data_IF_069836858724
#
_entry.id   IF_069836858724
#
_cell.length_a   1.000
_cell.length_b   1.000
_cell.length_c   1.000
_cell.angle_alpha   90.00
_cell.angle_beta   90.00
_cell.angle_gamma   90.00
#
_symmetry.space_group_name_H-M   'P 1'
#
loop_
_entity.id
_entity.type
_entity.pdbx_description
1 polymer ?
#
# COMPACT_ATOMS: atom_id res chain seq x y z
N UNK A 1 -47.94 25.02 -102.99
CA UNK A 1 -48.08 25.05 -104.66
C UNK A 1 -50.12 25.72 -104.84
N UNK A 2 -50.04 27.06 -104.95
CA UNK A 2 -51.61 27.59 -105.57
C UNK A 2 -51.87 26.81 -106.76
N UNK A 3 -53.17 26.12 -107.56
CA UNK A 3 -53.27 26.54 -108.63
C UNK A 3 -54.30 27.79 -108.97
N UNK A 4 -53.62 28.46 -109.66
CA UNK A 4 -53.98 28.95 -111.13
C UNK A 4 -55.41 28.98 -111.70
N UNK A 5 -56.01 30.04 -111.69
CA UNK A 5 -56.89 31.24 -112.41
C UNK A 5 -56.67 30.65 -113.67
N UNK A 6 -57.29 29.80 -114.55
CA UNK A 6 -57.92 30.08 -116.08
C UNK A 6 -59.03 30.11 -116.61
N UNK A 7 -59.09 30.74 -117.49
CA UNK A 7 -60.33 29.88 -118.04
C UNK A 7 -61.54 30.98 -118.55
N UNK A 8 -61.16 32.25 -119.00
CA UNK A 8 -62.26 32.95 -119.73
C UNK A 8 -63.15 31.50 -120.80
N UNK A 9 -64.31 31.52 -120.89
CA UNK A 9 -64.91 31.15 -121.97
C UNK A 9 -66.19 31.61 -122.49
N UNK A 10 -65.76 32.95 -123.45
CA UNK A 10 -67.15 33.21 -124.46
C UNK A 10 -68.44 31.93 -124.60
N UNK A 11 -69.34 32.27 -124.36
CA UNK A 11 -70.90 32.23 -124.51
C UNK A 11 -70.85 32.21 -125.84
N UNK A 12 -71.24 31.36 -126.61
CA UNK A 12 -72.09 31.88 -128.23
C UNK A 12 -73.52 32.84 -127.76
N UNK A 13 -73.80 33.87 -128.37
CA UNK A 13 -75.02 34.42 -128.47
C UNK A 13 -75.92 33.75 -129.43
N UNK A 14 -77.09 33.07 -127.93
CA UNK A 14 -78.17 32.47 -128.61
C UNK A 14 -79.11 32.79 -127.82
N UNK A 15 -79.94 33.73 -128.88
CA UNK A 15 -81.57 34.01 -129.07
C UNK A 15 -81.97 34.27 -127.78
N UNK A 16 -82.78 35.70 -127.67
CA UNK A 16 -83.25 35.87 -126.25
C UNK A 16 -84.34 35.08 -127.00
N UNK A 17 -85.13 34.24 -125.97
CA UNK A 17 -86.22 33.91 -125.24
C UNK A 17 -86.64 34.41 -125.27
N UNK A 18 -88.30 34.84 -125.08
CA UNK A 18 -88.93 36.06 -124.73
C UNK A 18 -88.71 35.51 -122.96
N UNK A 19 -88.45 36.10 -122.15
CA UNK A 19 -88.44 36.41 -120.82
C UNK A 19 -89.82 36.47 -120.51
N UNK A 20 -90.65 35.28 -120.23
CA UNK A 20 -91.63 34.78 -119.87
C UNK A 20 -91.82 34.95 -118.09
N UNK A 21 -92.77 36.33 -118.04
CA UNK A 21 -93.16 36.64 -116.82
C UNK A 21 -94.11 36.19 -116.01
N UNK A 22 -94.19 35.07 -115.25
CA UNK A 22 -95.87 34.38 -114.98
C UNK A 22 -96.34 33.78 -116.03
N UNK A 23 -95.89 32.98 -117.30
CA UNK A 23 -96.56 32.40 -118.45
C UNK A 23 -97.16 33.42 -119.61
N UNK A 24 -96.64 34.84 -119.23
CA UNK A 24 -97.02 36.03 -120.10
C UNK A 24 -96.17 36.41 -121.00
N UNK A 25 -96.63 36.81 -122.12
CA UNK A 25 -95.58 37.71 -123.06
C UNK A 25 -95.81 39.37 -122.32
N UNK A 26 -94.65 40.16 -122.89
CA UNK A 26 -94.39 41.87 -122.06
C UNK A 26 -95.80 42.70 -122.49
N UNK A 27 -96.17 42.10 -124.14
CA UNK A 27 -97.24 42.75 -124.73
C UNK A 27 -98.37 42.47 -124.19
N UNK A 28 -98.76 41.19 -123.72
CA UNK A 28 -99.81 40.85 -122.76
C UNK A 28 -100.40 41.27 -121.29
N UNK A 29 -99.77 42.18 -120.90
CA UNK A 29 -100.01 42.62 -119.19
C UNK A 29 -100.48 43.95 -119.44
N UNK A 30 -101.72 44.02 -119.22
CA UNK A 30 -102.31 45.53 -118.64
C UNK A 30 -101.17 46.44 -117.82
N UNK A 31 -100.57 47.54 -117.85
CA UNK A 31 -100.10 48.75 -116.70
C UNK A 31 -100.62 47.60 -115.19
N UNK A 32 -101.46 47.87 -114.81
CA UNK A 32 -101.69 47.52 -113.62
C UNK A 32 -101.25 45.83 -112.94
N UNK A 33 -101.38 45.12 -114.04
CA UNK A 33 -100.63 43.71 -113.63
C UNK A 33 -99.48 43.47 -113.76
N UNK A 34 -98.90 44.28 -114.63
CA UNK A 34 -97.27 44.63 -114.32
C UNK A 34 -97.07 45.47 -112.85
N UNK A 35 -97.65 46.41 -112.42
CA UNK A 35 -97.24 46.92 -111.34
C UNK A 35 -97.85 46.44 -110.00
N UNK A 36 -98.50 45.40 -110.31
CA UNK A 36 -98.71 44.34 -109.04
C UNK A 36 -97.41 43.67 -108.95
N UNK A 37 -97.50 42.99 -110.41
CA UNK A 37 -96.34 41.94 -110.55
C UNK A 37 -94.99 42.34 -109.78
N UNK A 38 -94.60 43.31 -110.43
CA UNK A 38 -93.64 44.04 -109.96
C UNK A 38 -93.65 44.77 -108.19
N UNK A 39 -94.77 44.53 -107.81
CA UNK A 39 -94.77 44.86 -105.86
C UNK A 39 -94.61 43.01 -105.71
N UNK A 40 -95.17 42.37 -105.98
CA UNK A 40 -94.86 40.54 -105.82
C UNK A 40 -93.53 40.46 -106.03
N UNK A 41 -92.27 40.82 -106.58
CA UNK A 41 -91.44 40.71 -106.87
C UNK A 41 -90.31 41.31 -105.93
N UNK A 42 -90.95 42.57 -105.56
CA UNK A 42 -90.21 43.35 -104.50
C UNK A 42 -90.20 42.81 -103.00
N UNK A 43 -91.69 42.04 -102.80
CA UNK A 43 -92.01 40.99 -101.52
C UNK A 43 -91.59 40.30 -101.34
N UNK A 44 -90.76 39.40 -102.71
CA UNK A 44 -90.38 38.08 -102.64
C UNK A 44 -88.84 38.45 -102.67
N UNK A 45 -88.36 39.54 -103.13
CA UNK A 45 -86.83 40.13 -102.97
C UNK A 45 -86.54 40.63 -101.34
N UNK A 46 -88.36 41.02 -100.60
CA UNK A 46 -87.29 41.63 -99.19
C UNK A 46 -87.62 40.46 -98.33
N UNK A 47 -88.84 39.37 -98.75
CA UNK A 47 -88.92 37.76 -98.15
C UNK A 47 -87.20 37.14 -97.71
N UNK A 48 -86.91 37.26 -99.20
CA UNK A 48 -85.77 36.20 -99.19
C UNK A 48 -84.61 37.24 -99.10
N UNK A 49 -84.57 38.22 -98.43
CA UNK A 49 -83.42 39.06 -98.32
C UNK A 49 -83.66 38.62 -96.31
N UNK A 50 -84.47 39.09 -95.87
CA UNK A 50 -84.99 38.56 -94.37
C UNK A 50 -84.39 37.01 -94.30
N UNK A 51 -84.81 36.17 -95.16
CA UNK A 51 -85.01 34.43 -94.97
C UNK A 51 -83.23 34.33 -94.73
N UNK A 52 -82.81 35.13 -95.84
CA UNK A 52 -80.80 35.21 -95.97
C UNK A 52 -80.18 35.95 -94.86
N UNK A 53 -80.69 36.90 -94.25
CA UNK A 53 -80.36 37.91 -93.26
C UNK A 53 -80.13 36.34 -91.59
N UNK A 54 -82.07 35.80 -91.12
CA UNK A 54 -82.04 34.53 -90.78
C UNK A 54 -80.91 33.62 -90.50
N UNK A 55 -80.53 33.46 -91.81
CA UNK A 55 -80.11 31.87 -91.81
C UNK A 55 -78.38 32.44 -91.64
N UNK A 56 -78.57 33.58 -91.80
CA UNK A 56 -76.84 34.14 -91.66
C UNK A 56 -76.48 34.21 -89.86
N UNK A 57 -77.42 34.86 -89.61
CA UNK A 57 -77.56 35.09 -87.84
C UNK A 57 -77.80 33.57 -87.38
N UNK A 58 -78.26 32.61 -87.58
CA UNK A 58 -77.85 31.24 -87.22
C UNK A 58 -77.19 30.58 -87.55
N UNK A 59 -76.32 30.36 -88.31
CA UNK A 59 -75.06 30.03 -88.73
C UNK A 59 -73.88 30.67 -87.91
N UNK A 60 -74.16 32.12 -88.10
CA UNK A 60 -73.09 32.80 -87.17
C UNK A 60 -73.38 32.67 -85.64
N UNK A 61 -74.41 32.11 -85.11
CA UNK A 61 -74.56 31.92 -83.83
C UNK A 61 -73.91 29.86 -83.32
N UNK A 62 -74.45 29.44 -84.98
CA UNK A 62 -73.64 28.03 -84.37
C UNK A 62 -72.65 27.80 -84.40
N UNK A 63 -71.78 29.26 -85.39
CA UNK A 63 -70.25 29.17 -85.71
C UNK A 63 -69.54 29.42 -83.76
N UNK A 64 -70.60 30.67 -83.60
CA UNK A 64 -69.93 30.60 -82.45
C UNK A 64 -70.08 29.88 -81.28
N UNK A 65 -71.08 29.14 -80.94
CA UNK A 65 -71.55 28.02 -80.44
C UNK A 65 -70.23 26.89 -80.21
N UNK A 66 -69.82 26.23 -81.78
CA UNK A 66 -68.86 25.80 -81.88
C UNK A 66 -67.47 26.04 -81.49
N UNK A 67 -67.14 27.08 -81.96
CA UNK A 67 -65.84 27.70 -81.19
C UNK A 67 -65.65 27.74 -79.70
N UNK A 68 -66.97 28.33 -78.84
CA UNK A 68 -67.01 28.22 -77.35
C UNK A 68 -66.63 26.80 -77.27
N UNK A 69 -67.33 25.88 -77.75
CA UNK A 69 -66.77 24.56 -77.33
C UNK A 69 -65.93 23.50 -78.32
N UNK A 70 -65.31 23.95 -79.10
CA UNK A 70 -63.88 23.25 -79.49
C UNK A 70 -63.01 23.91 -77.86
N UNK A 71 -63.26 25.59 -78.33
CA UNK A 71 -62.16 25.96 -77.11
C UNK A 71 -62.36 25.29 -75.64
N UNK A 72 -63.33 24.70 -75.42
CA UNK A 72 -63.85 24.33 -73.71
C UNK A 72 -63.06 22.52 -73.67
N UNK A 73 -63.55 22.18 -74.93
CA UNK A 73 -62.81 21.40 -75.06
C UNK A 73 -61.01 20.74 -75.03
N UNK A 74 -60.65 21.70 -75.83
CA UNK A 74 -59.03 21.95 -75.69
C UNK A 74 -58.82 22.57 -74.20
N UNK A 75 -59.18 23.31 -73.32
CA UNK A 75 -58.82 23.71 -72.28
C UNK A 75 -59.19 22.27 -71.28
N UNK A 76 -60.42 21.46 -71.31
CA UNK A 76 -60.38 20.76 -70.86
C UNK A 76 -59.43 19.14 -70.62
N UNK A 77 -59.33 19.29 -72.25
CA UNK A 77 -58.24 18.27 -72.41
C UNK A 77 -56.64 19.00 -72.05
N UNK A 78 -56.39 20.08 -71.94
CA UNK A 78 -55.17 20.59 -71.63
C UNK A 78 -55.16 20.21 -70.03
N UNK A 79 -56.20 20.71 -69.36
CA UNK A 79 -56.27 20.42 -67.62
C UNK A 79 -55.93 18.46 -67.47
N UNK A 80 -56.71 17.88 -68.03
CA UNK A 80 -56.60 16.64 -67.87
C UNK A 80 -54.97 16.28 -68.04
N UNK A 81 -54.27 16.63 -69.30
CA UNK A 81 -52.75 16.61 -69.19
C UNK A 81 -52.40 17.23 -68.44
N UNK A 82 -52.83 18.09 -67.70
CA UNK A 82 -51.54 18.49 -66.08
C UNK A 82 -52.33 17.68 -65.27
N UNK A 83 -53.22 17.08 -65.03
CA UNK A 83 -53.38 16.32 -64.09
C UNK A 83 -52.84 15.19 -64.14
N UNK A 84 -52.79 14.35 -65.50
CA UNK A 84 -52.03 12.89 -65.61
C UNK A 84 -50.26 13.48 -65.20
N UNK A 85 -50.10 14.76 -65.54
CA UNK A 85 -48.36 15.18 -65.34
C UNK A 85 -48.36 15.18 -63.54
N UNK A 86 -49.19 15.95 -63.05
CA UNK A 86 -49.38 15.92 -61.73
C UNK A 86 -49.27 14.67 -61.05
N UNK A 87 -50.17 13.69 -61.16
CA UNK A 87 -49.99 12.59 -61.15
C UNK A 87 -48.69 12.02 -61.01
N UNK A 88 -48.23 11.93 -62.59
CA UNK A 88 -46.91 11.35 -62.30
C UNK A 88 -45.53 11.89 -61.72
N UNK A 89 -45.77 13.09 -61.55
CA UNK A 89 -44.80 13.47 -60.62
C UNK A 89 -44.99 13.54 -59.31
N UNK A 90 -46.20 13.22 -58.62
CA UNK A 90 -46.17 12.63 -57.21
C UNK A 90 -45.74 11.49 -56.99
N UNK A 91 -46.26 10.40 -58.22
CA UNK A 91 -45.93 9.04 -58.24
C UNK A 91 -44.48 9.23 -58.29
N UNK A 92 -43.42 10.13 -58.61
CA UNK A 92 -42.63 9.95 -58.79
C UNK A 92 -41.37 10.58 -57.68
N UNK A 93 -41.90 11.69 -56.99
CA UNK A 93 -41.98 12.05 -55.08
C UNK A 93 -42.01 10.50 -54.52
N UNK A 94 -43.01 10.15 -54.19
CA UNK A 94 -43.48 9.23 -53.35
C UNK A 94 -42.20 8.18 -53.56
N UNK A 95 -42.01 7.97 -55.14
CA UNK A 95 -41.00 6.45 -55.14
C UNK A 95 -39.42 7.12 -54.31
N UNK A 96 -38.79 8.54 -54.68
CA UNK A 96 -38.15 8.51 -54.16
C UNK A 96 -37.89 8.71 -52.55
N UNK A 97 -38.77 9.35 -52.24
CA UNK A 97 -38.84 9.20 -50.56
C UNK A 97 -39.30 7.63 -49.80
N UNK A 98 -39.57 7.31 -50.63
CA UNK A 98 -39.77 5.20 -50.22
C UNK A 98 -37.87 4.69 -50.44
N UNK A 99 -37.69 5.54 -51.59
CA UNK A 99 -36.07 4.80 -51.31
C UNK A 99 -35.13 5.65 -50.53
N UNK A 100 -35.35 6.88 -50.04
CA UNK A 100 -34.86 7.28 -48.89
C UNK A 100 -35.01 6.92 -47.53
N UNK A 101 -36.36 6.71 -47.06
CA UNK A 101 -36.46 6.28 -46.26
C UNK A 101 -36.18 4.86 -45.94
N UNK A 102 -35.99 3.76 -47.08
CA UNK A 102 -35.13 2.34 -47.19
C UNK A 102 -33.69 2.60 -46.96
N UNK A 103 -33.44 4.02 -47.28
CA UNK A 103 -31.56 3.96 -46.77
C UNK A 103 -30.97 4.89 -45.57
N UNK A 104 -32.02 5.40 -45.44
CA UNK A 104 -32.49 5.93 -43.83
C UNK A 104 -32.34 4.13 -43.01
N UNK A 105 -33.30 3.61 -42.76
CA UNK A 105 -34.01 2.61 -42.25
C UNK A 105 -32.21 1.62 -42.63
N UNK A 106 -31.73 1.32 -43.60
CA UNK A 106 -30.47 0.55 -43.44
C UNK A 106 -29.44 1.18 -42.83
N UNK A 107 -29.14 2.80 -42.63
CA UNK A 107 -27.93 3.47 -42.22
C UNK A 107 -28.27 3.40 -40.76
N UNK A 108 -29.74 3.44 -40.05
CA UNK A 108 -30.17 2.87 -38.82
C UNK A 108 -29.42 1.72 -38.12
N UNK A 109 -29.87 0.75 -38.87
CA UNK A 109 -29.06 -0.67 -38.33
C UNK A 109 -28.39 -0.87 -38.19
N UNK A 110 -27.41 -0.23 -39.72
CA UNK A 110 -25.87 -0.19 -39.59
C UNK A 110 -25.24 0.56 -38.39
N UNK A 111 -25.74 1.43 -37.96
CA UNK A 111 -25.30 2.20 -37.00
C UNK A 111 -25.53 1.72 -35.76
N UNK A 112 -26.59 1.26 -35.14
CA UNK A 112 -27.21 0.01 -34.05
C UNK A 112 -26.45 -0.82 -34.35
N UNK A 113 -26.06 -1.95 -35.46
CA UNK A 113 -24.85 -2.88 -35.32
C UNK A 113 -23.44 -2.48 -35.32
N UNK A 114 -23.00 -1.43 -35.41
CA UNK A 114 -21.92 -0.79 -35.43
C UNK A 114 -21.59 -0.57 -33.48
N UNK A 115 -22.76 0.22 -33.12
CA UNK A 115 -22.67 0.50 -31.64
C UNK A 115 -22.53 -0.28 -30.52
N UNK A 116 -23.39 -1.70 -30.96
CA UNK A 116 -23.24 -2.82 -30.65
C UNK A 116 -21.95 -3.73 -30.52
N UNK A 117 -21.24 -3.81 -31.56
CA UNK A 117 -20.06 -4.53 -31.84
C UNK A 117 -18.80 -3.58 -31.08
N UNK A 118 -18.84 -1.84 -31.37
CA UNK A 118 -18.34 -1.40 -30.38
C UNK A 118 -18.27 -1.68 -28.66
N UNK A 119 -19.70 -1.73 -28.17
CA UNK A 119 -19.79 -1.91 -26.75
C UNK A 119 -19.39 -3.35 -26.56
N UNK A 120 -19.73 -4.24 -27.40
CA UNK A 120 -19.17 -5.72 -26.91
C UNK A 120 -17.50 -5.89 -27.01
N UNK A 121 -16.76 -4.90 -27.66
CA UNK A 121 -15.16 -5.04 -27.98
C UNK A 121 -15.02 -4.28 -26.90
N UNK A 122 -15.35 -3.35 -26.37
CA UNK A 122 -14.98 -2.28 -25.19
C UNK A 122 -15.49 -3.24 -23.83
N UNK A 123 -16.37 -3.73 -23.78
CA UNK A 123 -16.64 -4.88 -22.64
C UNK A 123 -15.84 -6.08 -22.62
N UNK A 124 -15.58 -6.59 -23.92
CA UNK A 124 -13.87 -7.71 -23.79
C UNK A 124 -12.90 -7.19 -23.60
N UNK A 125 -12.41 -5.92 -23.76
CA UNK A 125 -11.41 -5.21 -23.19
C UNK A 125 -11.33 -5.01 -21.96
N UNK A 126 -12.38 -4.38 -21.34
CA UNK A 126 -12.64 -4.39 -19.84
C UNK A 126 -12.63 -5.53 -19.29
N UNK A 127 -13.30 -6.28 -19.32
CA UNK A 127 -12.89 -7.75 -18.66
C UNK A 127 -11.78 -8.67 -18.46
N UNK A 128 -11.12 -8.37 -20.13
CA UNK A 128 -9.30 -8.33 -19.84
C UNK A 128 -8.81 -7.80 -19.46
N UNK A 129 -8.68 -6.33 -18.95
CA UNK A 129 -8.01 -5.31 -18.06
C UNK A 129 -8.30 -6.14 -16.76
N UNK A 130 -9.52 -6.01 -16.21
CA UNK A 130 -9.86 -6.61 -15.40
C UNK A 130 -9.04 -7.51 -14.64
N UNK A 131 -9.39 -8.86 -14.99
CA UNK A 131 -8.91 -10.22 -15.48
C UNK A 131 -7.43 -9.89 -14.82
N UNK A 132 -6.69 -8.88 -16.07
CA UNK A 132 -5.20 -9.10 -16.00
C UNK A 132 -4.70 -8.96 -14.29
N UNK A 133 -5.86 -7.84 -14.34
CA UNK A 133 -5.29 -6.62 -12.91
C UNK A 133 -5.03 -7.69 -11.36
N UNK A 134 -6.34 -8.87 -11.92
CA UNK A 134 -6.54 -9.55 -10.64
C UNK A 134 -5.49 -10.56 -10.77
N UNK A 135 -5.08 -11.25 -11.77
CA UNK A 135 -3.96 -11.73 -11.55
C UNK A 135 -2.76 -11.64 -11.29
N UNK A 136 -2.31 -9.94 -11.63
CA UNK A 136 -1.43 -9.57 -10.81
C UNK A 136 -1.14 -9.50 -9.73
N UNK A 137 -2.33 -8.98 -8.91
CA UNK A 137 -2.93 -8.81 -7.28
C UNK A 137 -2.51 -10.29 -7.04
N UNK A 138 -3.18 -11.20 -7.46
CA UNK A 138 -3.05 -12.71 -7.11
C UNK A 138 -1.95 -13.25 -6.88
N UNK A 139 -0.78 -12.75 -7.69
CA UNK A 139 0.96 -13.23 -8.03
C UNK A 139 1.39 -12.45 -6.81
N UNK A 140 0.91 -11.30 -6.96
CA UNK A 140 1.50 -10.75 -5.54
C UNK A 140 1.13 -11.49 -3.92
N UNK A 141 -0.14 -11.34 -4.20
CA UNK A 141 -0.52 -11.72 -2.89
C UNK A 141 -0.12 -13.65 -2.44
N UNK A 142 0.12 -14.07 -3.42
CA UNK A 142 1.12 -15.57 -3.41
C UNK A 142 2.60 -15.20 -3.20
N UNK A 143 3.09 -14.61 -3.80
CA UNK A 143 4.47 -14.01 -2.97
C UNK A 143 4.55 -13.95 -1.86
N UNK A 144 3.81 -12.63 -1.60
CA UNK A 144 3.61 -12.43 0.06
C UNK A 144 3.43 -13.65 1.13
N UNK A 145 2.47 -14.71 0.66
CA UNK A 145 1.90 -15.57 1.35
C UNK A 145 3.03 -16.85 1.53
N UNK A 146 3.89 -16.86 0.25
CA UNK A 146 4.99 -17.50 0.49
C UNK A 146 6.03 -17.45 1.37
N UNK A 147 6.61 -15.85 1.14
CA UNK A 147 7.68 -14.97 2.00
C UNK A 147 7.14 -15.24 3.66
N UNK A 148 6.42 -14.72 3.91
CA UNK A 148 5.72 -14.90 5.04
C UNK A 148 6.02 -16.15 5.69
N UNK A 149 5.51 -17.01 5.11
CA UNK A 149 5.83 -18.49 5.65
C UNK A 149 7.07 -19.36 6.15
N UNK A 150 8.46 -18.67 4.85
CA UNK A 150 9.67 -18.56 4.68
C UNK A 150 9.91 -17.81 6.13
N UNK A 151 9.57 -16.60 6.55
CA UNK A 151 9.95 -15.71 7.78
C UNK A 151 9.55 -16.67 8.65
N UNK A 152 8.24 -17.19 9.25
CA UNK A 152 7.94 -17.86 9.97
C UNK A 152 8.39 -19.69 9.98
N UNK A 153 8.74 -19.90 9.04
CA UNK A 153 9.88 -20.90 9.26
C UNK A 153 11.43 -20.79 9.71
N UNK A 154 11.69 -20.08 9.32
CA UNK A 154 13.11 -18.98 9.72
C UNK A 154 13.12 -18.72 11.51
N UNK A 155 12.48 -18.24 12.05
CA UNK A 155 11.91 -18.15 13.23
C UNK A 155 11.69 -19.19 13.91
N UNK A 156 10.80 -20.27 13.74
CA UNK A 156 10.55 -21.45 14.31
C UNK A 156 12.18 -22.37 14.27
N UNK A 157 12.72 -21.99 12.93
CA UNK A 157 14.34 -22.30 13.23
C UNK A 157 15.53 -21.74 14.31
N UNK A 158 15.37 -21.14 14.24
CA UNK A 158 15.96 -19.44 14.87
C UNK A 158 15.60 -19.88 16.66
N UNK A 159 14.51 -20.31 17.23
CA UNK A 159 14.26 -20.57 18.54
C UNK A 159 14.72 -22.05 18.47
N UNK A 160 14.78 -23.42 17.51
CA UNK A 160 14.91 -24.21 17.96
C UNK A 160 16.74 -24.16 18.23
N UNK A 161 17.64 -23.07 17.07
CA UNK A 161 18.70 -23.33 17.27
C UNK A 161 18.88 -22.31 19.16
N UNK A 162 18.49 -21.15 19.26
CA UNK A 162 18.24 -20.91 20.53
C UNK A 162 17.79 -22.15 21.85
N UNK A 163 17.31 -22.81 21.45
CA UNK A 163 17.12 -23.97 22.69
C UNK A 163 18.10 -25.26 22.77
N UNK A 164 18.56 -25.38 21.73
CA UNK A 164 19.86 -26.02 21.33
C UNK A 164 20.83 -25.25 22.19
N UNK A 165 21.16 -24.41 21.75
CA UNK A 165 22.43 -23.63 22.53
C UNK A 165 22.44 -23.71 24.16
N UNK A 166 21.01 -23.55 24.43
CA UNK A 166 20.68 -23.14 26.01
C UNK A 166 20.73 -24.40 26.55
N UNK A 167 20.50 -25.31 25.81
CA UNK A 167 21.30 -27.12 26.37
C UNK A 167 22.53 -27.31 26.46
N UNK A 168 23.22 -27.27 25.29
CA UNK A 168 24.58 -27.10 25.56
C UNK A 168 25.25 -26.39 26.51
N UNK A 169 24.73 -25.05 26.56
CA UNK A 169 25.22 -24.21 27.83
C UNK A 169 24.79 -24.74 29.04
N UNK A 170 24.00 -25.37 29.54
CA UNK A 170 23.19 -26.35 30.33
C UNK A 170 24.75 -26.90 31.04
N UNK A 171 24.70 -27.95 29.73
CA UNK A 171 25.44 -29.13 29.57
C UNK A 171 27.12 -28.81 29.86
N UNK A 172 26.86 -27.73 29.38
CA UNK A 172 28.44 -27.70 29.35
C UNK A 172 29.17 -26.95 30.85
N UNK A 173 27.79 -26.28 31.56
CA UNK A 173 27.81 -25.95 33.17
C UNK A 173 28.01 -26.97 33.66
N UNK A 174 27.24 -28.02 33.63
CA UNK A 174 26.84 -29.15 34.17
C UNK A 174 28.37 -30.01 34.42
N UNK A 175 28.81 -30.13 33.19
CA UNK A 175 30.32 -30.92 33.03
C UNK A 175 31.47 -30.33 33.76
N UNK A 176 31.75 -28.49 33.87
CA UNK A 176 32.47 -27.71 34.02
C UNK A 176 32.43 -28.23 35.78
N UNK A 177 30.80 -27.97 36.29
CA UNK A 177 30.96 -28.30 38.07
C UNK A 177 31.21 -29.44 38.16
N UNK A 178 31.28 -30.31 37.59
CA UNK A 178 31.53 -32.10 37.58
C UNK A 178 33.22 -32.03 37.67
N UNK A 179 33.51 -31.66 36.97
CA UNK A 179 35.10 -31.45 37.01
C UNK A 179 36.00 -30.52 37.91
N UNK A 180 35.28 -29.87 37.99
CA UNK A 180 35.52 -28.11 39.38
C UNK A 180 35.69 -29.22 40.57
N UNK A 181 34.51 -30.19 40.94
CA UNK A 181 34.43 -30.52 42.01
C UNK A 181 35.35 -31.76 42.26
N UNK A 182 35.67 -32.32 41.30
CA UNK A 182 36.31 -33.89 41.20
C UNK A 182 37.62 -33.39 41.59
N UNK A 183 37.90 -32.14 40.92
CA UNK A 183 39.50 -31.69 40.92
C UNK A 183 39.62 -31.16 42.35
N UNK A 184 38.60 -30.52 42.88
CA UNK A 184 38.64 -29.86 44.41
C UNK A 184 38.75 -31.26 45.66
N UNK A 185 37.92 -32.17 45.06
CA UNK A 185 37.81 -33.47 46.39
C UNK A 185 39.18 -34.00 46.33
N UNK A 186 39.93 -34.10 44.70
CA UNK A 186 41.03 -34.30 44.62
C UNK A 186 42.42 -33.99 45.04
N UNK A 187 42.07 -32.77 45.14
CA UNK A 187 43.29 -31.62 45.73
C UNK A 187 42.53 -32.13 47.52
N UNK A 188 41.95 -32.09 47.67
CA UNK A 188 41.65 -31.86 49.35
C UNK A 188 42.22 -33.09 49.85
N UNK A 189 42.29 -34.07 49.10
CA UNK A 189 42.47 -35.77 49.57
C UNK A 189 43.80 -35.68 49.70
N UNK A 190 44.39 -35.42 48.15
CA UNK A 190 45.88 -34.67 48.19
C UNK A 190 46.80 -34.25 49.63
N UNK A 191 45.90 -33.32 49.74
CA UNK A 191 46.69 -32.32 51.11
C UNK A 191 46.27 -32.81 52.90
N UNK A 192 45.22 -33.64 52.58
CA UNK A 192 44.74 -34.54 54.16
C UNK A 192 45.83 -35.50 53.91
N UNK A 193 46.03 -36.54 52.76
CA UNK A 193 47.13 -37.50 52.82
C UNK A 193 48.50 -37.23 53.45
N UNK A 194 48.14 -35.73 52.58
CA UNK A 194 50.24 -35.10 52.96
C UNK A 194 50.11 -34.73 54.47
N UNK A 195 49.21 -34.32 54.92
CA UNK A 195 48.95 -33.74 56.52
C UNK A 195 49.08 -34.96 57.23
N UNK A 196 48.22 -36.41 56.78
CA UNK A 196 48.45 -37.64 57.69
C UNK A 196 49.89 -37.94 57.79
N UNK A 197 50.28 -37.98 57.11
CA UNK A 197 51.96 -38.28 56.71
C UNK A 197 52.82 -37.98 57.45
N UNK A 198 52.19 -36.37 57.56
CA UNK A 198 53.52 -35.23 58.32
C UNK A 198 53.13 -35.71 59.75
N UNK A 199 51.91 -35.81 60.13
CA UNK A 199 52.08 -36.10 61.59
C UNK A 199 52.42 -37.79 61.89
N UNK A 200 51.84 -38.75 60.67
CA UNK A 200 52.74 -39.85 61.04
C UNK A 200 54.62 -39.69 61.16
N UNK A 201 55.10 -38.97 60.99
CA UNK A 201 56.62 -38.59 60.59
C UNK A 201 56.77 -38.22 62.14
N UNK A 202 56.05 -36.92 62.40
CA UNK A 202 56.48 -36.38 63.71
C UNK A 202 55.80 -37.13 64.69
N UNK A 203 55.29 -38.30 64.48
CA UNK A 203 54.77 -39.24 66.04
C UNK A 203 56.02 -40.06 65.76
N UNK A 204 56.24 -40.65 64.79
CA UNK A 204 57.91 -41.48 64.62
C UNK A 204 59.23 -40.71 65.15
N UNK A 205 59.11 -39.83 64.98
CA UNK A 205 60.82 -38.88 65.25
C UNK A 205 60.42 -39.21 66.91
N UNK A 206 58.82 -38.90 67.85
CA UNK A 206 58.40 -38.73 68.92
C UNK A 206 58.69 -40.07 69.53
N UNK A 207 58.22 -40.76 69.19
CA UNK A 207 58.71 -42.63 69.63
C UNK A 207 59.78 -42.61 69.63
N UNK A 208 60.75 -42.34 68.52
CA UNK A 208 62.52 -42.86 68.40
C UNK A 208 62.78 -42.20 69.77
N UNK A 209 62.74 -40.93 69.50
CA UNK A 209 63.54 -39.89 70.65
C UNK A 209 62.76 -41.01 72.24
N UNK A 210 61.37 -40.78 72.10
CA UNK A 210 61.11 -41.68 73.67
C UNK A 210 62.07 -43.17 73.81
N UNK A 211 61.99 -44.16 72.69
CA UNK A 211 62.60 -45.15 73.19
C UNK A 211 64.31 -44.87 72.73
N UNK A 212 64.85 -43.92 73.00
CA UNK A 212 66.22 -43.65 72.87
C UNK A 212 66.36 -43.05 74.27
N UNK A 213 65.76 -42.42 74.96
CA UNK A 213 65.79 -41.82 76.55
C UNK A 213 65.33 -43.36 77.38
N UNK A 214 64.39 -44.23 76.90
CA UNK A 214 63.96 -45.16 77.54
C UNK A 214 65.45 -45.99 77.67
N UNK A 215 66.05 -46.70 76.15
CA UNK A 215 67.45 -47.16 76.36
C UNK A 215 68.26 -46.47 77.39
N UNK A 216 68.56 -45.32 77.34
CA UNK A 216 69.24 -44.72 77.78
C UNK A 216 68.98 -44.76 79.85
N UNK A 217 67.90 -44.81 80.12
CA UNK A 217 67.24 -44.69 81.25
C UNK A 217 67.39 -46.23 81.89
N UNK A 218 67.34 -47.14 80.95
CA UNK A 218 67.75 -48.74 81.13
C UNK A 218 68.95 -49.29 81.39
N UNK A 219 69.74 -48.39 80.44
CA UNK A 219 71.52 -48.72 80.22
C UNK A 219 71.79 -47.95 81.98
N UNK A 220 71.60 -47.08 82.39
CA UNK A 220 71.71 -46.93 83.31
C UNK A 220 71.42 -46.93 84.60
N UNK A 221 70.30 -47.67 84.63
CA UNK A 221 69.37 -48.76 85.70
C UNK A 221 69.94 -50.06 85.54
N UNK A 222 70.98 -50.67 84.50
CA UNK A 222 71.55 -51.67 84.18
C UNK A 222 72.96 -51.31 85.10
N UNK A 223 73.49 -50.11 84.86
CA UNK A 223 74.78 -50.01 85.73
C UNK A 223 75.02 -49.79 86.89
N UNK A 224 73.59 -48.87 87.28
CA UNK A 224 73.55 -49.12 88.69
C UNK A 224 73.65 -50.47 89.56
N UNK A 225 72.28 -51.53 88.91
CA UNK A 225 72.59 -52.80 89.38
C UNK A 225 73.95 -53.40 89.34
N UNK A 226 74.31 -53.40 88.05
CA UNK A 226 76.11 -53.66 88.31
C UNK A 226 76.49 -53.08 89.24
N UNK A 227 76.60 -52.07 90.10
CA UNK A 227 77.34 -51.18 90.82
C UNK A 227 76.62 -51.98 92.06
N UNK A 228 75.38 -52.31 92.27
CA UNK A 228 75.02 -52.74 93.31
C UNK A 228 75.15 -54.15 93.79
N UNK A 229 75.55 -55.07 92.80
CA UNK A 229 75.88 -56.01 92.57
C UNK A 229 77.02 -56.22 92.59
N UNK A 230 78.32 -55.22 92.75
CA UNK A 230 79.72 -55.27 92.96
C UNK A 230 79.39 -54.81 94.71
N UNK A 231 78.82 -53.98 94.87
CA UNK A 231 78.88 -53.55 96.38
C UNK A 231 78.57 -54.59 97.14
N UNK A 232 77.68 -55.10 96.32
CA UNK A 232 76.56 -56.13 97.64
C UNK A 232 78.29 -57.90 97.63
N UNK A 233 78.50 -58.03 96.40
CA UNK A 233 79.78 -58.63 96.67
C UNK A 233 81.15 -58.44 97.31
N UNK A 234 81.46 -57.04 97.58
CA UNK A 234 81.86 -56.04 98.44
C UNK A 234 81.74 -56.34 99.71
N UNK A 235 80.56 -56.12 99.96
CA UNK A 235 79.97 -56.74 101.81
C UNK A 235 79.65 -57.79 101.86
N UNK A 236 79.64 -59.15 100.95
CA UNK A 236 80.03 -60.20 101.28
C UNK A 236 81.57 -60.66 101.63
N UNK A 237 82.06 -60.20 100.50
CA UNK A 237 83.96 -60.19 101.06
C UNK A 237 83.93 -59.30 102.41
N UNK A 238 83.14 -58.14 102.71
CA UNK A 238 83.56 -57.53 104.17
C UNK A 238 82.66 -58.53 105.31
N UNK A 239 81.54 -59.47 104.77
CA UNK A 239 80.57 -60.45 105.58
C UNK A 239 82.08 -61.84 106.01
N UNK A 240 82.74 -62.31 104.71
CA UNK A 240 83.58 -63.36 104.83
C UNK A 240 84.51 -62.40 105.75
N UNK A 241 85.37 -61.55 105.87
CA UNK A 241 85.98 -61.02 106.40
C UNK A 241 85.79 -60.41 107.68
N UNK A 242 84.93 -60.17 107.53
CA UNK A 242 83.83 -60.35 109.34
C UNK A 242 83.60 -61.54 109.98
N UNK A 243 83.64 -62.84 108.92
CA UNK A 243 83.01 -64.24 109.80
C UNK A 243 84.48 -64.69 109.40
N UNK A 244 85.98 -64.19 109.00
CA UNK A 244 87.12 -64.51 109.57
C UNK A 244 87.44 -63.77 110.82
N UNK A 245 87.02 -62.30 110.93
CA UNK A 245 87.47 -61.12 111.82
C UNK A 245 86.06 -62.54 113.30
N UNK A 246 85.46 -62.67 113.15
CA UNK A 246 84.36 -63.70 113.99
C UNK A 246 84.97 -64.60 114.93
N UNK A 247 85.33 -65.44 113.92
CA UNK A 247 86.06 -66.08 114.63
C UNK A 247 87.91 -66.34 115.29
N UNK A 248 88.15 -64.90 114.88
CA UNK A 248 89.44 -64.04 115.61
C UNK A 248 88.96 -63.63 116.78
N UNK A 249 87.95 -62.83 116.93
CA UNK A 249 87.74 -61.90 117.86
C UNK A 249 86.72 -62.82 119.27
N UNK A 250 86.78 -64.09 119.47
CA UNK A 250 86.59 -64.43 120.78
C UNK A 250 87.68 -64.54 121.05
N UNK A 251 89.07 -64.04 120.69
CA UNK A 251 90.40 -64.03 121.77
C UNK A 251 90.81 -62.73 122.33
N UNK A 252 89.86 -61.33 122.13
CA UNK A 252 90.28 -59.89 122.35
C UNK A 252 88.76 -59.79 122.94
N UNK A 253 88.31 -60.20 123.86
CA UNK A 253 87.53 -59.08 125.12
C UNK A 253 88.19 -57.58 125.45
N UNK A 254 88.16 -56.71 124.98
CA UNK A 254 88.31 -55.37 125.58
C UNK A 254 88.25 -54.26 124.41
N UNK A 255 87.77 -53.40 124.58
CA UNK A 255 87.77 -52.32 124.45
C UNK A 255 86.80 -51.27 123.09
N UNK A 256 85.49 -50.84 123.50
CA UNK A 256 84.96 -49.39 123.13
C UNK A 256 84.58 -49.37 121.71
N UNK A 257 83.17 -49.50 121.62
CA UNK A 257 82.10 -48.41 121.40
C UNK A 257 82.04 -47.14 120.46
N UNK A 258 80.96 -47.08 119.77
CA UNK A 258 80.40 -45.66 119.27
C UNK A 258 80.50 -45.17 117.50
N UNK A 259 79.02 -45.64 117.25
CA UNK A 259 78.23 -43.93 116.48
C UNK A 259 78.35 -44.33 114.91
N UNK A 260 77.42 -43.51 114.48
CA UNK A 260 75.96 -43.34 113.76
C UNK A 260 75.61 -42.50 113.14
N UNK A 261 74.86 -43.01 112.43
CA UNK A 261 73.69 -42.04 111.07
C UNK A 261 74.40 -40.56 110.31
N UNK A 262 73.74 -40.74 109.09
CA UNK A 262 72.51 -40.16 108.33
C UNK A 262 73.08 -38.70 108.23
N UNK A 263 72.79 -38.34 106.59
CA UNK A 263 71.62 -37.49 106.09
C UNK A 263 71.99 -36.87 104.43
N UNK A 264 71.02 -36.20 103.70
CA UNK A 264 70.48 -35.78 102.71
C UNK A 264 70.30 -34.32 102.68
N UNK A 265 70.93 -33.88 101.72
CA UNK A 265 70.08 -32.79 100.53
C UNK A 265 71.02 -31.90 99.49
N UNK A 266 70.50 -31.53 98.56
CA UNK A 266 70.14 -29.93 97.56
C UNK A 266 69.71 -30.40 96.48
N UNK A 267 67.86 -30.34 96.28
CA UNK A 267 67.40 -29.62 95.13
C UNK A 267 67.56 -28.19 94.90
N UNK A 268 68.30 -27.71 94.48
CA UNK A 268 67.82 -26.08 94.09
C UNK A 268 68.55 -25.40 92.61
N UNK A 269 68.74 -26.31 91.75
CA UNK A 269 69.42 -25.77 90.37
C UNK A 269 68.12 -26.36 89.42
N UNK A 270 67.10 -27.51 89.33
CA UNK A 270 66.22 -27.38 88.44
C UNK A 270 64.85 -26.12 88.07
N UNK A 271 65.19 -25.28 88.87
CA UNK A 271 63.63 -24.85 88.89
C UNK A 271 64.21 -23.42 88.38
N UNK A 272 65.27 -23.09 87.33
CA UNK A 272 65.83 -22.36 86.99
C UNK A 272 65.98 -22.57 85.52
N UNK A 273 65.83 -23.44 84.96
CA UNK A 273 65.66 -23.77 83.56
C UNK A 273 63.92 -23.52 83.12
N UNK A 274 63.14 -24.05 83.59
CA UNK A 274 62.07 -24.32 82.96
C UNK A 274 61.40 -22.62 82.75
N UNK A 275 61.72 -21.97 83.74
CA UNK A 275 61.59 -20.28 83.49
C UNK A 275 61.95 -19.80 82.41
N UNK A 276 62.97 -20.09 81.54
CA UNK A 276 63.59 -19.69 80.28
C UNK A 276 62.47 -20.32 78.92
N UNK A 277 62.79 -21.40 79.29
CA UNK A 277 61.94 -21.95 77.83
C UNK A 277 60.45 -21.68 78.09
N UNK A 278 59.75 -21.21 79.11
CA UNK A 278 58.12 -20.77 78.74
C UNK A 278 58.03 -19.27 78.65
N UNK A 279 59.40 -18.74 78.94
CA UNK A 279 59.85 -17.19 78.19
C UNK A 279 60.09 -17.15 76.71
N UNK A 280 60.38 -18.04 76.25
CA UNK A 280 60.68 -18.00 74.79
C UNK A 280 58.91 -18.09 73.81
N UNK A 281 58.42 -19.58 74.45
CA UNK A 281 56.93 -19.62 73.77
C UNK A 281 55.68 -18.97 73.52
N UNK A 282 56.32 -18.05 74.65
CA UNK A 282 55.23 -16.53 75.28
C UNK A 282 55.82 -15.52 74.04
N UNK A 283 57.27 -15.29 73.57
CA UNK A 283 57.45 -14.87 72.47
C UNK A 283 56.88 -15.16 71.39
N UNK A 284 57.37 -16.35 70.83
CA UNK A 284 56.47 -16.65 69.97
C UNK A 284 55.01 -16.37 69.60
N UNK A 285 54.56 -17.30 70.25
CA UNK A 285 52.79 -16.69 70.62
C UNK A 285 52.42 -15.69 70.20
N UNK A 286 53.09 -14.43 70.81
CA UNK A 286 52.96 -12.74 70.72
C UNK A 286 53.65 -12.71 69.32
N UNK A 287 54.61 -13.22 68.17
CA UNK A 287 54.47 -12.76 66.88
C UNK A 287 53.69 -13.24 66.03
N UNK A 288 53.30 -14.65 66.04
CA UNK A 288 52.04 -14.54 65.42
C UNK A 288 50.43 -14.28 65.85
N UNK A 289 50.17 -14.06 66.82
CA UNK A 289 49.45 -13.10 66.97
C UNK A 289 49.34 -12.02 66.53
N UNK A 290 50.56 -10.85 66.92
CA UNK A 290 50.50 -9.72 65.69
C UNK A 290 51.19 -10.16 64.41
N UNK A 291 51.05 -11.04 63.48
CA UNK A 291 51.22 -11.76 62.46
C UNK A 291 49.36 -11.58 62.01
N UNK A 292 48.74 -12.71 62.85
CA UNK A 292 47.02 -12.61 62.58
C UNK A 292 46.07 -11.34 62.65
N UNK A 293 46.56 -10.58 63.70
CA UNK A 293 46.65 -8.58 63.95
C UNK A 293 46.40 -8.58 62.35
N UNK A 294 47.62 -8.42 61.61
CA UNK A 294 47.73 -7.88 60.64
C UNK A 294 46.96 -8.12 59.13
N UNK A 295 47.01 -9.58 59.02
CA UNK A 295 46.24 -10.10 58.42
C UNK A 295 44.75 -9.54 58.24
N UNK A 296 43.89 -9.60 59.59
CA UNK A 296 42.20 -9.09 59.68
C UNK A 296 42.70 -7.62 59.23
N UNK A 297 43.61 -6.89 59.71
CA UNK A 297 43.42 -5.63 59.28
C UNK A 297 43.26 -5.18 57.89
N UNK A 298 44.56 -6.19 56.91
CA UNK A 298 44.09 -5.94 55.28
C UNK A 298 42.68 -6.58 54.85
N UNK A 299 42.34 -7.87 55.55
CA UNK A 299 40.77 -8.26 54.78
C UNK A 299 39.98 -7.05 55.00
N UNK A 300 39.97 -6.52 56.73
CA UNK A 300 38.80 -5.22 57.16
C UNK A 300 39.20 -4.00 56.00
N UNK A 301 39.99 -4.14 55.53
CA UNK A 301 40.16 -2.34 54.44
C UNK A 301 39.44 -3.20 53.18
N UNK A 302 39.70 -4.59 52.38
CA UNK A 302 38.96 -4.81 51.28
C UNK A 302 37.95 -5.55 51.29
N UNK A 303 37.46 -5.38 52.19
CA UNK A 303 35.99 -5.46 52.25
C UNK A 303 35.50 -4.53 52.37
N UNK A 304 35.92 -3.04 53.20
CA UNK A 304 35.39 -1.51 52.79
C UNK A 304 35.36 -1.06 51.73
N UNK A 305 36.75 -1.36 51.02
CA UNK A 305 36.74 -1.22 49.42
C UNK A 305 35.64 -1.86 48.38
N UNK A 306 35.75 -2.85 48.64
CA UNK A 306 34.37 -3.82 47.66
C UNK A 306 32.90 -3.22 48.29
N UNK A 307 32.22 -3.03 49.52
CA UNK A 307 31.51 -2.23 49.51
C UNK A 307 31.12 -0.81 49.25
N UNK A 308 32.53 -0.12 48.77
CA UNK A 308 31.99 1.66 48.67
C UNK A 308 31.87 1.35 46.79
N UNK A 309 32.77 0.12 46.32
CA UNK A 309 32.20 0.39 45.42
C UNK A 309 31.13 -0.34 44.81
N UNK A 310 30.44 -1.34 45.48
CA UNK A 310 29.03 -1.49 45.51
C UNK A 310 27.98 -0.98 45.77
N UNK A 311 28.21 0.22 46.61
CA UNK A 311 27.38 1.20 46.77
C UNK A 311 27.51 2.18 45.68
N UNK A 312 28.48 2.37 45.15
CA UNK A 312 28.76 3.36 43.77
C UNK A 312 27.84 2.86 43.06
N UNK A 313 27.97 1.79 42.57
CA UNK A 313 27.81 1.13 40.98
C UNK A 313 26.13 0.79 41.43
N UNK A 314 25.55 0.64 42.60
CA UNK A 314 23.86 0.57 43.38
C UNK A 314 23.78 2.18 43.45
N UNK A 315 24.40 3.31 43.22
CA UNK A 315 24.06 4.49 42.94
C UNK A 315 24.05 4.84 41.18
N UNK A 316 24.81 4.14 40.39
CA UNK A 316 25.00 4.78 39.15
C UNK A 316 23.69 3.86 39.07
N UNK A 317 23.20 2.56 39.26
CA UNK A 317 22.54 1.81 38.11
C UNK A 317 20.58 2.70 38.50
N UNK A 318 20.69 3.12 39.93
CA UNK A 318 19.49 3.89 39.96
C UNK A 318 19.13 4.89 39.81
N UNK A 319 20.46 5.80 39.21
CA UNK A 319 20.55 6.79 38.62
C UNK A 319 20.50 7.06 36.72
N UNK A 320 20.62 5.83 36.73
CA UNK A 320 20.90 5.08 35.13
C UNK A 320 19.44 4.58 34.60
N UNK A 321 18.71 3.71 35.74
CA UNK A 321 16.91 3.70 35.54
C UNK A 321 15.94 4.22 35.59
N UNK A 322 16.65 5.94 36.49
CA UNK A 322 15.39 6.89 36.64
C UNK A 322 15.72 7.73 35.26
N UNK A 323 16.85 7.71 34.74
CA UNK A 323 16.95 8.65 33.55
C UNK A 323 16.18 8.03 31.81
N UNK A 324 16.96 6.97 32.49
CA UNK A 324 15.64 5.67 31.51
C UNK A 324 14.27 5.79 31.12
N UNK A 325 13.74 5.36 32.43
CA UNK A 325 12.23 5.55 32.88
C UNK A 325 11.33 6.60 32.45
N UNK A 326 12.12 7.73 33.26
CA UNK A 326 11.67 9.32 33.21
C UNK A 326 12.16 10.14 32.58
N UNK A 327 12.95 10.04 31.64
CA UNK A 327 13.15 11.46 30.65
C UNK A 327 12.91 10.46 29.18
N UNK A 328 13.61 9.49 29.07
CA UNK A 328 13.22 9.32 27.42
C UNK A 328 12.10 8.20 26.93
N UNK A 329 12.10 6.64 28.36
CA UNK A 329 10.53 6.54 27.40
C UNK A 329 9.48 6.98 27.49
N UNK A 330 9.23 7.97 28.62
CA UNK A 330 7.90 8.40 29.17
C UNK A 330 7.79 9.71 28.12
N UNK A 331 8.41 10.53 28.04
CA UNK A 331 8.48 11.90 28.03
C UNK A 331 7.84 11.75 26.44
N UNK A 332 9.29 11.40 25.75
CA UNK A 332 9.42 11.62 24.16
C UNK A 332 8.59 11.07 23.54
N UNK A 333 7.63 9.51 24.29
CA UNK A 333 6.84 8.51 23.73
C UNK A 333 5.61 9.41 23.47
N UNK A 334 5.23 10.21 25.01
CA UNK A 334 3.78 10.82 25.60
C UNK A 334 3.80 12.30 24.25
N UNK A 335 5.16 13.19 24.06
CA UNK A 335 4.98 14.08 23.25
C UNK A 335 4.99 13.74 21.90
N UNK A 336 5.22 12.65 21.32
CA UNK A 336 5.17 12.24 19.90
C UNK A 336 3.87 11.96 19.58
N UNK A 337 3.40 10.99 20.96
CA UNK A 337 1.84 10.54 20.95
C UNK A 337 0.58 11.61 20.95
N UNK A 338 0.93 12.70 22.00
CA UNK A 338 0.36 13.60 21.56
C UNK A 338 0.76 14.81 20.22
N UNK A 339 1.78 15.27 19.90
CA UNK A 339 2.04 15.87 18.53
C UNK A 339 1.30 14.84 17.49
N UNK A 340 1.35 13.52 17.21
CA UNK A 340 1.18 12.52 16.20
C UNK A 340 -0.41 12.77 15.93
N UNK A 341 -1.08 12.38 17.39
CA UNK A 341 -2.26 12.96 17.09
C UNK A 341 -3.02 14.29 16.96
N UNK A 342 -2.43 14.84 17.08
CA UNK A 342 -2.71 16.62 17.15
C UNK A 342 -2.69 16.47 15.05
N UNK A 343 -1.61 16.36 14.95
CA UNK A 343 -1.35 16.28 13.20
C UNK A 343 -2.35 15.82 12.55
N UNK A 344 -2.98 14.66 12.58
CA UNK A 344 -3.79 13.41 12.37
C UNK A 344 -5.22 14.19 12.02
N UNK A 345 -5.34 14.80 13.68
CA UNK A 345 -6.74 15.82 13.47
C UNK A 345 -6.71 16.94 13.15
N UNK A 346 -5.65 17.79 12.69
CA UNK A 346 -5.64 18.71 11.98
C UNK A 346 -5.69 18.82 10.36
N UNK A 347 -5.00 17.42 9.66
CA UNK A 347 -5.26 16.81 8.26
C UNK A 347 -6.78 16.69 7.94
N UNK A 348 -7.10 16.25 9.57
CA UNK A 348 -8.76 15.53 8.83
C UNK A 348 -10.06 16.53 9.24
N UNK A 349 -9.53 17.46 9.86
CA UNK A 349 -10.46 18.63 10.02
C UNK A 349 -10.08 19.68 8.79
N UNK A 350 -8.97 19.79 8.17
CA UNK A 350 -8.96 20.20 6.58
C UNK A 350 -9.58 19.77 5.97
N UNK A 351 -9.45 18.30 5.70
CA UNK A 351 -10.43 17.51 4.66
C UNK A 351 -11.31 17.69 5.03
N UNK A 352 -12.30 17.62 6.26
CA UNK A 352 -13.58 17.47 6.20
C UNK A 352 -14.14 18.82 6.12
N UNK A 353 -13.49 20.18 6.13
CA UNK A 353 -13.84 21.67 5.89
C UNK A 353 -13.71 21.72 4.33
N UNK A 354 -12.76 20.66 3.54
CA UNK A 354 -12.33 21.35 2.07
C UNK A 354 -13.66 20.40 1.41
N UNK A 355 -14.13 19.21 2.38
CA UNK A 355 -15.38 18.21 2.31
C UNK A 355 -16.75 18.95 2.01
N UNK A 356 -16.58 19.57 3.29
CA UNK A 356 -17.61 20.38 3.62
C UNK A 356 -18.51 21.88 2.86
N UNK A 357 -17.17 22.21 2.31
CA UNK A 357 -17.45 23.14 1.12
C UNK A 357 -17.44 22.63 -0.19
N UNK A 358 -16.92 21.88 -0.66
CA UNK A 358 -17.65 21.59 -1.78
C UNK A 358 -19.13 20.98 -1.78
N UNK A 359 -19.39 19.96 -0.74
CA UNK A 359 -20.54 19.96 -0.52
C UNK A 359 -21.63 21.22 -0.89
N UNK A 360 -21.57 21.90 0.12
CA UNK A 360 -22.30 23.16 0.12
C UNK A 360 -21.90 24.02 -1.50
N UNK A 361 -20.93 23.74 -1.91
CA UNK A 361 -21.39 24.31 -3.48
C UNK A 361 -21.97 23.26 -4.57
N UNK A 362 -22.29 21.98 -4.03
CA UNK A 362 -22.85 21.41 -5.12
C UNK A 362 -24.19 21.48 -4.75
N UNK A 363 -24.77 21.56 -3.36
CA UNK A 363 -25.82 21.95 -3.06
C UNK A 363 -26.61 23.38 -3.63
N UNK A 364 -25.71 23.98 -3.60
CA UNK A 364 -26.33 24.89 -4.36
C UNK A 364 -26.13 25.02 -5.96
N UNK A 365 -25.45 23.96 -6.36
CA UNK A 365 -25.72 24.27 -7.74
C UNK A 365 -26.79 23.34 -8.36
N UNK A 366 -27.06 22.28 -7.11
CA UNK A 366 -28.53 21.35 -7.48
C UNK A 366 -29.29 22.21 -7.19
N UNK A 367 -29.96 23.60 -6.55
CA UNK A 367 -30.53 23.84 -6.24
C UNK A 367 -31.07 25.22 -7.45
N UNK A 368 -29.94 25.70 -8.04
CA UNK A 368 -30.11 26.61 -9.04
C UNK A 368 -30.71 25.69 -10.25
N UNK A 369 -29.88 24.55 -10.27
CA UNK A 369 -30.21 23.28 -12.03
C UNK A 369 -31.90 23.29 -11.67
N UNK A 370 -32.66 23.00 -10.31
CA UNK A 370 -33.52 22.69 -10.03
C UNK A 370 -34.86 23.70 -10.80
N UNK A 371 -34.45 25.17 -9.85
CA UNK A 371 -34.68 26.18 -10.20
C UNK A 371 -34.99 26.23 -11.54
N UNK A 372 -33.70 26.31 -12.87
CA UNK A 372 -33.76 26.52 -13.91
C UNK A 372 -34.47 25.45 -15.02
N UNK A 373 -34.72 23.92 -14.38
CA UNK A 373 -35.25 23.04 -14.72
C UNK A 373 -36.95 23.52 -14.86
N UNK A 374 -37.98 24.10 -13.36
CA UNK A 374 -38.99 24.55 -12.80
C UNK A 374 -39.20 25.86 -13.98
N UNK A 375 -38.09 26.54 -14.06
CA UNK A 375 -38.04 27.90 -14.92
C UNK A 375 -38.50 27.36 -16.49
N UNK A 376 -37.68 26.63 -16.85
CA UNK A 376 -38.32 26.26 -18.73
C UNK A 376 -39.06 25.62 -18.52
N UNK A 377 -39.57 24.23 -18.03
CA UNK A 377 -41.08 23.43 -17.77
C UNK A 377 -42.06 24.66 -17.99
N UNK A 378 -42.34 25.94 -17.26
CA UNK A 378 -43.09 26.61 -16.65
C UNK A 378 -43.30 27.81 -18.00
N UNK A 379 -41.80 27.93 -18.63
CA UNK A 379 -42.05 28.84 -19.99
C UNK A 379 -42.60 27.77 -21.23
N UNK A 380 -42.51 26.63 -21.37
CA UNK A 380 -42.59 25.46 -22.63
C UNK A 380 -43.96 24.68 -21.99
N UNK A 381 -44.39 24.98 -21.42
CA UNK A 381 -45.99 24.74 -21.13
C UNK A 381 -46.65 26.03 -21.50
N UNK A 382 -46.48 27.42 -21.01
CA UNK A 382 -46.93 28.86 -21.57
C UNK A 382 -46.93 29.09 -23.07
N UNK A 383 -46.13 28.58 -23.70
CA UNK A 383 -45.36 29.11 -25.26
C UNK A 383 -46.16 28.35 -26.45
N UNK A 384 -46.63 27.18 -25.81
CA UNK A 384 -47.94 26.86 -26.95
C UNK A 384 -46.89 26.36 -28.47
N UNK A 385 -45.01 26.57 -27.85
CA UNK A 385 -44.43 26.36 -29.10
C UNK A 385 -44.39 24.51 -30.03
N UNK A 386 -44.12 24.49 -31.47
CA UNK A 386 -44.37 23.58 -32.10
C UNK A 386 -43.17 22.40 -31.55
N UNK A 387 -43.47 21.49 -31.09
CA UNK A 387 -42.34 20.31 -30.57
C UNK A 387 -41.16 20.09 -31.58
N UNK A 388 -41.78 19.75 -32.64
CA UNK A 388 -41.03 19.43 -33.48
C UNK A 388 -39.77 20.70 -33.64
N UNK A 389 -40.15 21.59 -34.34
CA UNK A 389 -39.19 22.50 -34.58
C UNK A 389 -38.47 23.09 -33.37
N UNK A 390 -38.68 23.06 -31.76
CA UNK A 390 -38.48 23.27 -30.65
C UNK A 390 -37.18 22.59 -30.39
N UNK A 391 -37.33 21.12 -30.78
CA UNK A 391 -36.11 19.81 -30.24
C UNK A 391 -35.00 20.33 -31.63
N UNK A 392 -35.22 20.57 -32.79
CA UNK A 392 -34.64 20.63 -33.67
C UNK A 392 -33.41 21.94 -33.93
N UNK A 393 -33.98 23.21 -32.89
CA UNK A 393 -33.37 23.80 -32.69
C UNK A 393 -32.27 23.37 -30.84
N UNK A 394 -33.02 22.79 -29.77
CA UNK A 394 -32.57 22.67 -29.02
C UNK A 394 -31.19 21.56 -29.33
N UNK A 395 -31.66 20.78 -30.24
CA UNK A 395 -29.93 19.26 -30.51
C UNK A 395 -29.47 20.26 -30.97
N UNK A 396 -29.61 21.53 -31.97
CA UNK A 396 -28.27 22.05 -32.74
C UNK A 396 -27.84 23.30 -31.95
N UNK A 397 -28.72 23.30 -30.61
CA UNK A 397 -27.86 23.99 -29.97
C UNK A 397 -26.83 23.53 -28.87
N UNK A 398 -27.42 22.24 -28.65
CA UNK A 398 -26.38 20.78 -27.61
C UNK A 398 -25.20 20.38 -28.46
N UNK A 399 -25.34 20.41 -29.97
CA UNK A 399 -24.29 19.79 -30.66
C UNK A 399 -23.38 20.79 -30.80
N UNK A 400 -23.49 22.20 -31.05
CA UNK A 400 -22.61 23.30 -30.90
C UNK A 400 -22.25 23.35 -29.31
N UNK A 401 -22.80 23.31 -28.25
CA UNK A 401 -21.95 23.54 -26.85
C UNK A 401 -21.14 22.47 -26.37
N UNK A 402 -21.10 21.34 -27.29
CA UNK A 402 -20.36 19.79 -26.77
C UNK A 402 -19.31 20.00 -27.58
N UNK A 403 -19.70 20.55 -28.93
CA UNK A 403 -18.33 21.01 -29.92
C UNK A 403 -17.38 21.77 -29.13
N UNK A 404 -17.74 22.87 -28.87
CA UNK A 404 -17.31 23.92 -28.08
C UNK A 404 -16.94 23.65 -26.92
N UNK A 405 -17.42 22.59 -25.88
CA UNK A 405 -17.19 21.69 -24.68
C UNK A 405 -15.32 20.66 -25.21
N UNK A 406 -15.98 20.19 -26.06
CA UNK A 406 -15.01 19.51 -26.48
C UNK A 406 -13.31 20.22 -27.17
N UNK A 407 -13.56 21.62 -27.63
CA UNK A 407 -12.81 22.20 -27.85
C UNK A 407 -11.61 23.05 -26.96
N UNK A 408 -12.59 23.30 -26.00
CA UNK A 408 -12.11 23.92 -24.21
C UNK A 408 -11.29 23.17 -24.10
N UNK A 409 -11.52 21.70 -23.50
CA UNK A 409 -10.76 20.79 -23.02
C UNK A 409 -9.81 20.17 -23.60
N UNK A 410 -9.72 20.74 -25.00
CA UNK A 410 -8.50 20.21 -26.05
C UNK A 410 -7.49 21.31 -25.70
N UNK A 411 -8.13 22.90 -25.60
CA UNK A 411 -7.26 23.41 -25.26
C UNK A 411 -6.49 23.44 -24.00
N UNK A 412 -7.35 23.50 -23.14
CA UNK A 412 -6.87 23.32 -21.64
C UNK A 412 -6.23 22.01 -21.65
N UNK A 413 -6.07 20.93 -22.14
CA UNK A 413 -4.47 20.03 -22.63
C UNK A 413 -3.74 20.20 -23.16
N UNK A 414 -3.54 21.04 -24.50
CA UNK A 414 -2.32 21.36 -24.65
C UNK A 414 -2.14 22.72 -24.00
N UNK A 415 -2.42 23.41 -23.60
CA UNK A 415 -2.25 24.20 -22.01
C UNK A 415 -1.24 24.02 -21.80
N UNK A 416 -1.97 22.59 -20.97
CA UNK A 416 -0.83 21.96 -19.70
C UNK A 416 0.21 21.40 -20.08
N UNK A 417 0.26 20.49 -21.59
CA UNK A 417 1.16 20.08 -22.33
C UNK A 417 2.57 21.12 -22.47
N UNK A 418 2.47 22.43 -22.72
CA UNK A 418 2.94 23.23 -22.86
C UNK A 418 3.48 23.70 -21.77
N UNK A 419 2.71 24.22 -20.42
CA UNK A 419 3.16 23.91 -19.08
C UNK A 419 4.34 23.23 -18.78
N UNK A 420 3.87 21.86 -19.63
CA UNK A 420 4.60 20.85 -18.46
C UNK A 420 6.08 21.17 -19.57
N UNK A 421 6.19 21.02 -20.87
CA UNK A 421 6.92 20.97 -21.93
C UNK A 421 7.93 22.24 -21.36
N UNK A 422 7.43 23.72 -20.84
CA UNK A 422 7.97 24.64 -20.23
C UNK A 422 9.44 24.46 -18.89
N UNK A 423 8.55 23.95 -18.24
CA UNK A 423 9.07 22.84 -16.62
C UNK A 423 10.35 22.35 -17.08
N UNK A 424 9.65 21.13 -17.93
CA UNK A 424 11.32 20.44 -18.28
C UNK A 424 12.39 21.06 -18.91
N UNK A 425 12.08 22.28 -19.97
CA UNK A 425 12.86 22.54 -20.49
C UNK A 425 13.18 23.69 -19.93
N UNK A 426 13.03 23.99 -18.79
CA UNK A 426 13.77 25.37 -17.72
C UNK A 426 14.78 24.23 -16.37
N UNK A 427 14.47 22.63 -16.61
CA UNK A 427 15.13 22.12 -15.28
C UNK A 427 16.34 21.41 -16.41
N UNK A 428 16.00 21.31 -17.30
CA UNK A 428 17.04 20.91 -18.22
C UNK A 428 18.21 21.99 -18.32
N UNK A 429 17.60 23.11 -18.71
CA UNK A 429 18.67 24.82 -18.65
C UNK A 429 19.55 25.15 -16.96
N UNK A 430 18.63 24.64 -16.07
CA UNK A 430 19.40 24.53 -14.74
C UNK A 430 20.56 23.31 -14.54
N UNK A 431 19.91 22.38 -14.57
CA UNK A 431 20.99 21.44 -14.95
C UNK A 431 22.02 21.67 -15.76
N UNK A 432 21.74 22.49 -16.98
CA UNK A 432 23.31 22.91 -17.90
C UNK A 432 24.28 23.24 -17.69
N UNK A 433 23.13 24.58 -16.85
CA UNK A 433 24.19 25.91 -15.90
C UNK A 433 24.98 25.40 -14.60
N UNK A 434 23.70 24.54 -14.13
CA UNK A 434 24.98 23.64 -12.71
C UNK A 434 26.05 23.23 -13.28
N UNK A 435 26.20 21.92 -14.50
CA UNK A 435 26.82 21.26 -14.69
C UNK A 435 28.17 22.49 -15.74
N UNK A 436 27.77 23.48 -16.24
CA UNK A 436 28.95 24.40 -16.66
C UNK A 436 29.53 25.30 -15.48
N UNK A 437 29.46 24.63 -14.37
CA UNK A 437 29.94 25.80 -12.79
C UNK A 437 29.27 27.49 -12.53
N UNK A 438 28.10 27.65 -13.70
CA UNK A 438 27.75 28.87 -12.99
C UNK A 438 26.96 28.67 -12.13
N UNK A 439 26.89 29.26 -11.20
CA UNK A 439 26.39 29.07 -9.70
C UNK A 439 26.07 30.73 -9.89
N UNK A 440 24.13 30.79 -10.75
CA UNK A 440 23.24 31.80 -10.81
C UNK A 440 22.17 31.71 -10.53
N UNK A 441 21.49 31.59 -9.85
CA UNK A 441 20.84 30.78 -9.41
C UNK A 441 18.92 31.95 -8.97
N UNK A 442 19.14 33.13 -10.11
CA UNK A 442 18.34 34.33 -9.73
C UNK A 442 18.11 35.01 -10.83
N UNK A 443 17.68 34.40 -11.79
CA UNK A 443 17.63 34.86 -13.15
C UNK A 443 16.09 34.15 -13.99
N UNK A 444 15.16 33.64 -13.36
CA UNK A 444 14.01 32.95 -14.06
C UNK A 444 13.26 32.49 -12.93
N UNK A 445 12.87 33.53 -11.64
CA UNK A 445 11.57 33.42 -10.79
C UNK A 445 10.81 34.32 -11.54
N UNK A 446 10.20 35.28 -12.41
CA UNK A 446 9.54 36.07 -13.07
C UNK A 446 9.02 35.87 -14.74
N UNK A 447 8.22 34.56 -14.67
CA UNK A 447 7.51 34.04 -15.96
C UNK A 447 6.64 33.52 -15.65
#
# INVERSE_FOLDING_TARGET
QPPKSKGSSKKPAKVKTPTLIDGFTKEELSKEQMEEHIVRLREELDREKEERNYFQLERDKIHTFWEITDSKLEEVKAEKKNFDTDIEEDEGRHQVEVKVYKQKMKHLLCEHQNTISELKADGLVHTQAVQEEQNKLETVLHKDMRAVMVDMQELDNENLVKELELKHREEMTKTSDIFEKQISVEVQAKYEKKMELLVQELDNIMKNVTCEIEDQWNSHINTLIEDHKKAFMEVDALFIGMKQDLDMNESLKAQKEGMHTKQKEKDLVCLLQENKYLTELLSKVKEENADIERKMKYFDVIEKVKQKKLDELKCDYKTLEQKLCKVLLHLERDELEKTFTQNIQQVQDEGDWKSMQLERRLEGLIDSLEKTQAQLLSVLSASNMDQTALQGVTNKIETNLDSSNYSIKNLEYKKAQLSQARKDLLLTYEAKQRALGACGGALFKAI
#
